data_IF_236739594314
#
_entry.id   IF_236739594314
#
_cell.length_a   1.000
_cell.length_b   1.000
_cell.length_c   1.000
_cell.angle_alpha   90.00
_cell.angle_beta   90.00
_cell.angle_gamma   90.00
#
_symmetry.space_group_name_H-M   'P 1'
#
loop_
_entity.id
_entity.type
_entity.pdbx_description
1 polymer ?
#
# COMPACT_ATOMS: atom_id res chain seq x y z
N UNK A 1 33.64 -42.36 37.46
CA UNK A 1 34.08 -41.10 36.43
C UNK A 1 33.44 -41.80 34.92
N UNK A 2 32.52 -40.86 34.49
CA UNK A 2 31.74 -40.62 33.39
C UNK A 2 31.29 -39.18 33.22
N UNK A 3 31.04 -38.35 31.99
CA UNK A 3 30.69 -36.75 32.44
C UNK A 3 29.88 -36.91 31.94
N UNK A 4 28.24 -36.29 32.57
CA UNK A 4 27.11 -36.05 31.79
C UNK A 4 26.92 -34.95 30.95
N UNK A 5 26.48 -35.31 29.53
CA UNK A 5 26.69 -35.13 28.72
C UNK A 5 24.91 -33.29 28.55
N UNK A 6 25.32 -32.25 28.86
CA UNK A 6 24.34 -31.49 28.83
C UNK A 6 23.34 -31.60 27.45
N UNK A 7 22.33 -31.90 27.18
CA UNK A 7 20.87 -31.79 25.99
C UNK A 7 21.20 -29.92 26.16
N UNK A 8 21.67 -29.97 24.51
CA UNK A 8 20.89 -28.86 24.04
C UNK A 8 19.75 -28.46 23.83
N UNK A 9 18.71 -27.94 24.61
CA UNK A 9 17.37 -27.70 24.39
C UNK A 9 17.56 -26.84 23.35
N UNK A 10 17.59 -26.54 22.29
CA UNK A 10 17.39 -25.73 21.08
C UNK A 10 15.77 -25.22 21.27
N UNK A 11 16.35 -23.80 21.88
CA UNK A 11 14.93 -22.78 22.60
C UNK A 11 14.65 -22.16 20.96
N UNK A 12 13.80 -22.66 20.53
CA UNK A 12 12.71 -22.31 19.20
C UNK A 12 12.20 -20.54 19.94
N UNK A 13 13.37 -19.41 19.05
CA UNK A 13 12.80 -18.26 19.07
C UNK A 13 11.86 -17.95 18.50
N UNK A 14 10.79 -17.61 19.63
CA UNK A 14 9.52 -16.70 19.37
C UNK A 14 9.64 -15.92 19.02
N UNK A 15 8.78 -15.60 17.63
CA UNK A 15 8.85 -14.44 16.85
C UNK A 15 8.77 -12.71 17.74
N UNK A 16 10.03 -12.11 18.03
CA UNK A 16 10.06 -11.19 18.87
C UNK A 16 8.52 -10.42 18.55
N UNK A 17 7.66 -10.13 19.47
CA UNK A 17 6.45 -9.07 19.01
C UNK A 17 7.70 -7.90 19.05
N UNK A 18 6.96 -7.19 17.90
CA UNK A 18 7.40 -5.29 17.52
C UNK A 18 6.78 -5.18 19.18
N UNK A 19 7.50 -4.69 19.77
CA UNK A 19 7.14 -3.83 21.09
C UNK A 19 6.74 -2.37 20.62
N UNK A 20 5.57 -2.37 20.02
CA UNK A 20 4.80 -1.34 20.45
C UNK A 20 4.37 -0.72 18.98
N UNK A 21 3.87 -1.74 18.32
CA UNK A 21 2.90 -1.83 16.79
C UNK A 21 1.70 -0.89 17.28
N UNK A 22 1.58 -0.45 16.33
CA UNK A 22 0.05 0.50 16.36
C UNK A 22 -1.05 -0.57 16.07
N UNK A 23 -0.92 -1.86 16.00
CA UNK A 23 -1.93 -3.08 15.65
C UNK A 23 -2.26 -3.13 13.84
N UNK A 24 -2.86 -3.67 13.59
CA UNK A 24 -2.81 -3.67 12.28
C UNK A 24 -3.58 -2.55 11.30
N UNK A 25 -2.85 -2.05 10.47
CA UNK A 25 -3.50 -0.64 9.66
C UNK A 25 -4.18 -1.69 8.24
N UNK A 26 -5.72 -0.85 8.08
CA UNK A 26 -5.79 -1.19 7.08
C UNK A 26 -4.95 -0.13 5.49
N UNK A 27 -4.58 -0.72 4.41
CA UNK A 27 -3.59 0.03 3.30
C UNK A 27 -5.03 -0.14 2.07
N UNK A 28 -5.21 1.01 1.46
CA UNK A 28 -5.60 1.04 0.38
C UNK A 28 -4.88 1.51 -0.93
N UNK A 29 -4.70 1.30 -1.94
CA UNK A 29 -3.57 1.54 -3.13
C UNK A 29 -4.19 1.74 -4.32
N UNK A 30 -3.81 2.58 -4.76
CA UNK A 30 -4.02 2.88 -5.86
C UNK A 30 -2.51 2.65 -6.76
N UNK A 31 -2.89 1.30 -7.35
CA UNK A 31 -2.55 0.24 -8.30
C UNK A 31 -1.41 1.42 -9.76
N UNK A 32 -2.49 2.40 -10.07
CA UNK A 32 -1.83 2.89 -11.39
C UNK A 32 -1.04 4.48 -11.00
N UNK A 33 -1.30 4.39 -9.82
CA UNK A 33 0.01 5.64 -9.13
C UNK A 33 1.42 5.12 -8.66
N UNK A 34 0.87 3.69 -7.74
CA UNK A 34 2.21 3.04 -7.70
C UNK A 34 2.89 2.25 -9.16
N UNK A 35 2.10 1.71 -10.12
CA UNK A 35 2.69 0.88 -11.08
C UNK A 35 3.28 1.80 -12.25
N UNK A 36 2.64 3.09 -12.54
CA UNK A 36 3.44 3.92 -13.36
C UNK A 36 4.54 5.06 -12.84
N UNK A 37 4.30 4.94 -11.43
CA UNK A 37 5.23 6.18 -10.61
C UNK A 37 6.48 5.21 -10.70
N UNK A 38 6.46 3.83 -10.46
CA UNK A 38 7.43 2.83 -10.43
C UNK A 38 8.19 2.79 -11.55
N UNK A 39 7.62 2.63 -12.85
CA UNK A 39 8.27 2.84 -14.38
C UNK A 39 8.91 3.75 -14.54
N UNK A 40 8.51 4.83 -14.11
CA UNK A 40 9.36 6.38 -14.36
C UNK A 40 10.46 6.64 -13.35
N UNK A 41 10.22 6.19 -12.18
CA UNK A 41 11.36 6.15 -11.27
C UNK A 41 12.42 4.83 -12.02
N UNK A 42 11.81 4.05 -12.27
CA UNK A 42 13.02 2.86 -12.30
C UNK A 42 13.44 1.94 -13.63
N UNK A 43 12.54 2.61 -14.62
CA UNK A 43 12.78 2.83 -15.84
C UNK A 43 12.78 0.84 -16.24
N UNK A 44 11.72 0.21 -15.66
CA UNK A 44 10.84 -0.77 -15.36
C UNK A 44 10.30 -1.10 -15.01
N UNK A 45 9.19 -2.13 -15.26
CA UNK A 45 8.13 -2.78 -14.55
C UNK A 45 8.30 -3.18 -13.44
N UNK A 46 7.32 -2.53 -12.21
CA UNK A 46 7.13 -3.59 -10.76
C UNK A 46 7.07 -5.29 -10.83
N UNK A 47 7.66 -5.94 -10.04
CA UNK A 47 7.31 -7.17 -9.40
C UNK A 47 7.01 -7.41 -7.80
N UNK A 48 6.47 -8.73 -8.01
CA UNK A 48 5.95 -8.99 -6.60
C UNK A 48 6.82 -8.81 -5.52
N UNK A 49 8.08 -8.96 -5.48
CA UNK A 49 9.11 -9.09 -4.73
C UNK A 49 9.31 -7.05 -4.42
N UNK A 50 9.02 -6.46 -5.38
CA UNK A 50 9.07 -4.60 -4.83
C UNK A 50 7.88 -4.27 -4.59
N UNK A 51 6.98 -5.43 -4.50
CA UNK A 51 5.91 -4.68 -4.04
C UNK A 51 5.16 -4.91 -2.48
N UNK A 52 6.55 -6.10 -1.91
CA UNK A 52 6.92 -7.18 -0.55
C UNK A 52 7.72 -5.93 -0.30
N UNK A 53 8.88 -5.30 -0.75
CA UNK A 53 9.83 -3.90 -0.28
C UNK A 53 8.60 -2.68 0.05
N UNK A 54 7.96 -2.54 -0.67
CA UNK A 54 6.40 -1.35 -0.19
C UNK A 54 5.97 -1.76 1.03
N UNK A 55 5.38 -2.54 1.30
CA UNK A 55 4.82 -3.24 2.38
C UNK A 55 5.37 -2.96 3.36
N UNK A 56 6.73 -3.81 3.27
CA UNK A 56 7.60 -4.23 4.41
C UNK A 56 8.20 -2.19 4.99
N UNK A 57 8.30 -1.72 3.97
CA UNK A 57 8.60 -0.02 4.17
C UNK A 57 7.65 0.68 5.03
N UNK A 58 6.21 0.72 4.42
CA UNK A 58 4.98 1.12 4.84
C UNK A 58 5.02 0.79 7.01
N UNK A 59 5.18 -0.91 6.67
CA UNK A 59 4.82 -1.38 7.97
C UNK A 59 6.16 -0.54 8.96
N UNK A 60 7.65 -0.65 8.45
CA UNK A 60 8.69 -0.07 9.29
C UNK A 60 8.09 1.43 9.31
N UNK A 61 8.03 2.07 8.74
CA UNK A 61 7.54 3.85 8.54
C UNK A 61 6.76 4.22 9.96
N UNK A 62 5.94 3.58 9.56
CA UNK A 62 4.02 3.35 10.14
C UNK A 62 4.12 3.14 11.75
N UNK A 63 5.23 1.66 12.24
CA UNK A 63 4.96 0.93 12.82
C UNK A 63 3.75 0.35 12.95
N UNK A 64 3.38 -0.50 12.06
CA UNK A 64 1.93 -0.74 11.84
C UNK A 64 1.85 -2.59 10.89
N UNK A 65 1.10 -3.32 11.40
CA UNK A 65 1.26 -4.48 10.15
C UNK A 65 0.30 -4.42 9.19
N UNK A 66 0.26 -4.47 8.52
CA UNK A 66 -0.41 -4.96 7.00
C UNK A 66 -0.62 -5.86 6.87
N UNK A 67 -1.83 -6.21 6.84
CA UNK A 67 -2.69 -7.73 6.24
C UNK A 67 -2.87 -7.54 4.83
N UNK A 68 -3.42 -8.64 4.09
CA UNK A 68 -4.01 -9.15 3.41
C UNK A 68 -5.60 -8.72 3.56
N UNK A 69 -6.16 -9.51 4.66
CA UNK A 69 -7.56 -8.77 4.89
C UNK A 69 -7.94 -7.54 4.73
N UNK A 70 -7.45 -6.16 5.68
CA UNK A 70 -7.58 -5.12 5.38
C UNK A 70 -6.67 -4.23 4.61
N UNK A 71 -6.34 -4.69 3.45
CA UNK A 71 -5.51 -4.81 2.27
C UNK A 71 -6.58 -4.57 1.02
N UNK A 72 -6.66 -3.60 -0.17
CA UNK A 72 -7.51 -2.87 -1.11
C UNK A 72 -6.48 -2.50 -2.13
N UNK A 73 -6.21 -3.53 -3.08
CA UNK A 73 -5.45 -2.96 -4.28
C UNK A 73 -5.95 -2.67 -5.25
N UNK A 74 -6.47 -1.80 -5.96
CA UNK A 74 -7.35 -1.08 -7.31
C UNK A 74 -6.87 -1.21 -8.30
N UNK A 75 -6.32 -1.84 -9.22
CA UNK A 75 -5.79 -2.41 -10.63
C UNK A 75 -6.29 -2.21 -11.68
N UNK A 76 -5.22 -1.69 -13.20
CA UNK A 76 -5.81 -2.02 -14.10
C UNK A 76 -6.02 -3.41 -14.45
N UNK A 77 -6.88 -3.89 -15.33
CA UNK A 77 -6.36 -5.15 -16.11
C UNK A 77 -5.94 -5.07 -17.32
N UNK A 78 -5.16 -7.13 -16.96
CA UNK A 78 -3.84 -6.45 -17.77
C UNK A 78 -4.31 -6.37 -19.28
N UNK A 79 -5.24 -6.69 -19.79
CA UNK A 79 -5.75 -6.73 -21.02
C UNK A 79 -6.45 -5.43 -21.47
N UNK A 80 -6.50 -4.55 -20.66
CA UNK A 80 -6.82 -3.72 -21.33
C UNK A 80 -5.71 -3.01 -21.53
N UNK A 81 -4.57 -3.27 -21.48
CA UNK A 81 -3.17 -2.42 -21.79
C UNK A 81 -3.06 -2.81 -23.33
N UNK A 82 -2.60 -1.63 -24.13
CA UNK A 82 -2.38 -1.67 -25.63
C UNK A 82 -1.07 -2.79 -25.64
N UNK A 83 0.07 -2.84 -24.75
CA UNK A 83 1.12 -3.43 -25.04
C UNK A 83 1.28 -4.72 -24.68
N UNK A 84 2.04 -5.64 -25.36
CA UNK A 84 1.52 -6.67 -24.60
C UNK A 84 2.88 -7.33 -24.16
N UNK A 85 3.81 -6.34 -23.87
CA UNK A 85 4.86 -6.67 -23.12
C UNK A 85 4.33 -6.21 -21.70
N UNK A 86 3.79 -4.95 -21.41
CA UNK A 86 3.17 -4.16 -20.40
C UNK A 86 2.35 -5.61 -20.03
N UNK A 87 1.06 -5.75 -20.79
CA UNK A 87 0.38 -6.80 -19.66
C UNK A 87 1.13 -7.92 -19.44
N UNK A 88 1.95 -8.85 -20.00
CA UNK A 88 2.66 -10.01 -19.47
C UNK A 88 2.66 -9.42 -18.07
N UNK A 89 3.73 -8.30 -18.11
CA UNK A 89 4.69 -7.82 -17.01
C UNK A 89 3.19 -7.22 -15.85
N UNK A 90 2.08 -7.04 -15.56
CA UNK A 90 1.14 -6.24 -14.82
C UNK A 90 0.42 -7.47 -14.62
N UNK A 91 0.48 -8.61 -15.87
CA UNK A 91 -0.19 -10.31 -15.00
C UNK A 91 0.78 -10.76 -14.19
N UNK A 92 1.83 -11.03 -14.41
CA UNK A 92 2.91 -11.31 -13.54
C UNK A 92 3.20 -10.52 -12.46
N UNK A 93 3.10 -9.83 -12.17
CA UNK A 93 3.39 -8.55 -11.30
C UNK A 93 1.60 -9.16 -10.04
N UNK A 94 0.62 -9.53 -10.45
CA UNK A 94 -0.61 -9.41 -9.98
C UNK A 94 -0.33 -10.72 -9.41
N UNK A 95 0.38 -11.89 -10.09
CA UNK A 95 0.49 -13.40 -9.69
C UNK A 95 1.18 -13.73 -8.29
N UNK A 96 2.26 -12.32 -8.33
CA UNK A 96 2.87 -12.43 -7.64
C UNK A 96 2.49 -11.57 -6.33
N UNK A 97 1.32 -10.81 -6.27
CA UNK A 97 0.81 -10.44 -5.23
C UNK A 97 -0.64 -11.45 -4.84
N UNK A 98 -0.99 -12.20 -5.48
CA UNK A 98 -2.34 -12.80 -5.16
C UNK A 98 -1.56 -14.30 -4.55
N UNK A 99 -0.17 -14.28 -4.95
CA UNK A 99 0.70 -15.26 -4.13
C UNK A 99 1.38 -14.83 -2.64
N UNK A 100 1.21 -13.64 -2.28
CA UNK A 100 1.11 -12.94 -0.94
C UNK A 100 -0.13 -12.94 -0.37
N UNK A 101 -1.27 -13.48 -1.03
CA UNK A 101 -2.75 -13.03 -0.25
C UNK A 101 -3.39 -11.77 -0.47
N UNK A 102 -2.86 -10.96 -1.54
CA UNK A 102 -3.22 -9.64 -1.57
C UNK A 102 -3.94 -9.99 -3.03
N UNK A 103 -5.70 -9.62 -2.92
CA UNK A 103 -6.58 -9.27 -4.04
C UNK A 103 -6.40 -8.48 -4.61
N UNK A 104 -6.31 -8.29 -5.80
CA UNK A 104 -6.76 -6.89 -6.45
C UNK A 104 -8.14 -6.65 -7.16
N UNK A 105 -8.79 -5.59 -6.99
CA UNK A 105 -9.72 -4.73 -7.55
C UNK A 105 -9.18 -4.49 -9.02
N UNK A 106 -9.44 -5.20 -9.86
CA UNK A 106 -9.24 -4.82 -11.58
C UNK A 106 -10.22 -3.93 -12.17
N UNK A 107 -9.84 -3.22 -12.41
CA UNK A 107 -10.89 -2.30 -13.34
C UNK A 107 -10.30 -2.01 -14.63
N UNK A 108 -11.25 -1.74 -15.74
CA UNK A 108 -10.95 -1.07 -17.36
C UNK A 108 -9.86 0.06 -17.34
N UNK A 109 -9.70 0.38 -18.43
CA UNK A 109 -9.52 2.11 -18.75
C UNK A 109 -10.47 2.15 -19.61
N UNK A 110 -10.35 3.58 -19.25
CA UNK A 110 -11.02 4.87 -20.30
C UNK A 110 -10.18 5.40 -21.50
N UNK A 111 -11.58 5.64 -22.61
CA UNK A 111 -10.16 6.00 -23.68
C UNK A 111 -8.74 7.21 -23.56
N UNK A 112 -9.28 8.01 -22.79
CA UNK A 112 -8.02 8.56 -21.87
C UNK A 112 -7.03 7.87 -21.26
N UNK A 113 -6.67 6.42 -21.04
CA UNK A 113 -5.75 5.76 -20.19
C UNK A 113 -6.47 6.04 -18.81
N UNK A 114 -7.02 6.85 -18.46
CA UNK A 114 -7.13 6.46 -17.00
C UNK A 114 -8.12 5.10 -16.48
N UNK A 115 -8.44 4.84 -15.15
CA UNK A 115 -8.73 3.26 -14.86
C UNK A 115 -10.40 3.95 -14.55
N UNK A 116 -11.28 2.81 -15.38
CA UNK A 116 -12.85 3.15 -14.52
C UNK A 116 -13.57 3.29 -13.42
N UNK A 117 -13.88 4.32 -13.00
CA UNK A 117 -14.31 4.39 -11.50
C UNK A 117 -13.48 3.80 -10.45
N UNK A 118 -12.54 4.19 -10.26
CA UNK A 118 -11.27 3.55 -9.25
C UNK A 118 -11.18 4.44 -8.01
N UNK A 119 -10.75 6.09 -8.12
CA UNK A 119 -11.50 7.06 -7.25
C UNK A 119 -12.55 6.92 -6.83
N UNK A 120 -13.49 6.88 -7.30
CA UNK A 120 -14.93 6.53 -6.23
C UNK A 120 -15.37 5.16 -5.68
N UNK A 121 -14.72 3.90 -6.00
CA UNK A 121 -13.73 2.94 -5.34
C UNK A 121 -13.00 3.17 -3.98
N UNK A 122 -11.80 3.64 -4.05
CA UNK A 122 -11.29 4.11 -3.09
C UNK A 122 -12.21 4.65 -2.30
N UNK A 123 -12.41 5.73 -2.79
CA UNK A 123 -13.27 6.89 -1.79
C UNK A 123 -14.18 5.52 -0.88
N UNK A 124 -15.28 4.86 -1.15
CA UNK A 124 -15.93 4.08 -0.49
C UNK A 124 -15.48 3.00 0.61
N UNK A 125 -13.90 2.48 -0.14
CA UNK A 125 -12.96 1.75 0.92
C UNK A 125 -12.80 2.71 2.05
N UNK A 126 -11.89 3.87 1.69
CA UNK A 126 -11.47 4.52 2.66
C UNK A 126 -12.94 5.11 4.00
N UNK A 127 -13.84 5.48 3.85
CA UNK A 127 -15.33 5.27 4.57
C UNK A 127 -15.22 3.91 5.11
N UNK A 128 -15.51 2.99 4.57
CA UNK A 128 -15.78 1.44 5.23
C UNK A 128 -14.47 1.64 5.93
N UNK A 129 -13.51 2.09 6.02
CA UNK A 129 -12.44 1.51 6.92
C UNK A 129 -12.22 2.92 7.99
N UNK A 130 -12.74 3.88 7.73
CA UNK A 130 -12.52 4.83 8.93
C UNK A 130 -14.32 4.10 9.43
N UNK A 131 -14.65 3.88 9.29
CA UNK A 131 -16.42 3.33 10.11
C UNK A 131 -15.98 1.75 11.11
N UNK A 132 -14.90 1.00 10.52
CA UNK A 132 -14.91 -0.08 10.66
C UNK A 132 -13.77 -0.33 11.96
N UNK A 133 -14.48 -1.07 13.43
CA UNK A 133 -13.81 -0.65 14.58
C UNK A 133 -12.28 -1.29 14.76
N UNK A 134 -12.25 -2.26 14.03
CA UNK A 134 -10.96 -3.14 14.01
C UNK A 134 -10.02 -2.26 13.48
N UNK A 135 -10.17 -0.96 12.41
CA UNK A 135 -9.02 -0.65 12.18
C UNK A 135 -8.41 0.19 12.88
N UNK A 136 -7.61 0.22 13.20
CA UNK A 136 -6.81 1.78 14.32
C UNK A 136 -6.36 3.02 13.20
N UNK A 137 -6.46 2.65 12.27
CA UNK A 137 -5.76 3.16 10.98
C UNK A 137 -5.80 3.17 9.90
N UNK A 138 -5.39 3.93 9.36
CA UNK A 138 -5.50 3.94 7.36
C UNK A 138 -4.20 4.27 6.47
N UNK A 139 -3.66 3.76 5.67
CA UNK A 139 -2.49 4.34 4.86
C UNK A 139 -3.42 4.00 3.69
N UNK A 140 -3.07 5.29 2.74
CA UNK A 140 -3.46 5.27 1.87
C UNK A 140 -2.51 5.69 0.33
N UNK A 141 -2.19 4.73 -0.29
CA UNK A 141 -1.06 4.60 -1.52
C UNK A 141 -1.91 5.51 -2.66
N UNK A 142 -1.33 7.29 -2.94
CA UNK A 142 -1.97 7.53 -3.91
C UNK A 142 -1.22 8.72 -4.33
N UNK A 143 -1.75 9.26 -5.74
CA UNK A 143 -0.92 10.60 -5.93
C UNK A 143 -2.24 11.14 -6.54
N UNK A 144 -3.19 11.02 -6.36
CA UNK A 144 -4.24 11.50 -7.13
C UNK A 144 -4.41 12.82 -6.07
N UNK A 145 -5.29 13.75 -6.73
CA UNK A 145 -5.63 15.25 -5.82
C UNK A 145 -7.04 15.08 -5.21
N UNK A 146 -8.02 13.74 -5.95
CA UNK A 146 -9.63 13.97 -6.08
C UNK A 146 -9.59 13.26 -4.55
N UNK A 147 -8.67 12.91 -3.82
CA UNK A 147 -9.45 12.44 -1.97
C UNK A 147 -9.04 13.89 -1.31
N UNK A 148 -8.41 15.06 -1.90
CA UNK A 148 -8.68 16.14 -0.49
C UNK A 148 -10.03 16.32 0.40
N UNK A 149 -11.37 16.93 -0.74
CA UNK A 149 -12.77 16.25 -0.35
C UNK A 149 -12.99 15.11 0.85
N UNK A 150 -12.67 14.14 0.30
CA UNK A 150 -12.68 12.99 0.83
C UNK A 150 -12.17 13.05 2.44
N UNK A 151 -10.72 13.00 2.27
CA UNK A 151 -10.24 13.06 3.39
C UNK A 151 -10.36 14.38 4.32
N UNK A 152 -10.75 15.91 3.57
CA UNK A 152 -12.03 16.57 4.48
C UNK A 152 -12.84 16.21 5.42
N UNK A 153 -13.82 15.48 4.47
CA UNK A 153 -15.08 15.06 4.87
C UNK A 153 -14.68 13.62 6.20
N UNK A 154 -14.06 13.21 5.78
CA UNK A 154 -13.46 12.24 6.83
C UNK A 154 -12.87 12.80 8.33
N UNK A 155 -12.58 14.58 8.41
CA UNK A 155 -12.29 15.43 9.11
C UNK A 155 -12.84 16.37 9.69
N UNK A 156 -13.95 16.24 8.97
CA UNK A 156 -15.00 17.32 9.66
C UNK A 156 -16.41 16.97 10.51
N UNK A 157 -16.14 15.76 10.78
CA UNK A 157 -16.89 15.09 11.76
C UNK A 157 -16.71 14.99 13.03
N UNK A 158 -16.79 16.41 13.93
CA UNK A 158 -16.18 16.45 15.19
C UNK A 158 -16.56 15.08 16.21
N UNK A 159 -15.73 14.09 16.13
CA UNK A 159 -15.89 12.66 16.51
C UNK A 159 -14.65 12.12 17.36
N UNK A 160 -14.46 12.18 18.72
CA UNK A 160 -13.02 11.81 19.12
C UNK A 160 -12.88 10.32 18.68
N UNK A 161 -13.71 9.71 17.17
CA UNK A 161 -12.84 8.84 17.43
C UNK A 161 -12.61 8.15 15.91
N UNK A 162 -11.64 9.27 15.63
CA UNK A 162 -11.02 9.86 14.02
C UNK A 162 -9.94 9.13 14.28
N UNK A 163 -9.52 8.43 12.66
CA UNK A 163 -8.68 7.31 12.45
C UNK A 163 -7.52 8.56 12.10
N UNK A 164 -6.26 7.71 12.58
CA UNK A 164 -5.11 8.62 11.78
C UNK A 164 -4.85 8.06 9.86
N UNK A 165 -4.77 9.08 9.25
CA UNK A 165 -4.34 8.66 7.95
C UNK A 165 -2.81 8.93 7.07
N UNK A 166 -2.23 8.32 6.77
CA UNK A 166 -0.97 8.02 6.60
C UNK A 166 -0.84 8.19 5.24
N UNK A 167 -0.06 8.48 4.38
CA UNK A 167 0.15 8.94 3.16
C UNK A 167 1.34 8.08 3.03
N UNK A 168 1.36 7.49 1.36
CA UNK A 168 2.12 6.86 0.75
C UNK A 168 2.20 7.64 -0.67
N UNK A 169 3.46 7.89 -1.24
CA UNK A 169 3.21 8.59 -2.73
C UNK A 169 4.53 8.76 -2.96
N UNK A 170 4.73 9.10 -4.81
CA UNK A 170 5.60 9.49 -5.22
C UNK A 170 5.73 10.69 -5.12
N UNK A 171 7.11 11.71 -4.92
CA UNK A 171 7.49 12.81 -4.46
C UNK A 171 6.65 13.79 -5.68
N UNK A 172 6.70 13.39 -6.74
CA UNK A 172 6.27 14.69 -7.18
C UNK A 172 4.75 14.18 -8.39
N UNK A 173 4.06 13.07 -7.68
CA UNK A 173 2.68 13.09 -7.57
C UNK A 173 2.01 13.68 -6.37
N UNK A 174 2.68 14.21 -5.51
CA UNK A 174 2.27 14.43 -3.79
C UNK A 174 1.21 16.21 -4.27
N UNK A 175 0.04 16.31 -4.04
CA UNK A 175 -0.92 17.12 -3.48
C UNK A 175 -0.39 17.97 -2.51
N UNK A 176 0.11 18.77 -2.08
CA UNK A 176 0.44 19.67 -0.85
C UNK A 176 -0.98 19.60 -0.38
N UNK A 177 -1.82 19.94 -0.74
CA UNK A 177 -3.32 20.41 0.09
C UNK A 177 -3.46 18.78 1.20
N UNK A 178 -2.95 17.43 0.30
CA UNK A 178 -3.28 16.75 1.02
C UNK A 178 -2.39 16.68 2.56
N UNK A 179 -1.37 17.50 2.72
CA UNK A 179 -0.32 17.06 3.99
C UNK A 179 -1.10 17.40 5.36
N UNK A 180 -2.11 18.46 5.16
CA UNK A 180 -2.44 19.17 6.47
C UNK A 180 -3.95 17.87 7.02
N UNK A 181 -4.04 17.27 6.04
CA UNK A 181 -5.06 16.14 6.36
C UNK A 181 -4.66 14.76 6.55
N UNK A 182 -3.47 14.45 6.63
CA UNK A 182 -2.89 13.41 6.87
C UNK A 182 -1.37 13.63 7.78
N UNK A 183 -1.45 12.38 9.26
CA UNK A 183 -0.89 12.71 9.86
C UNK A 183 0.93 12.34 9.85
N UNK A 184 1.60 11.55 8.61
CA UNK A 184 3.02 11.29 8.11
C UNK A 184 2.67 10.85 6.47
N UNK A 185 3.95 11.26 6.03
CA UNK A 185 3.84 10.63 4.96
C UNK A 185 4.89 10.11 4.38
N UNK A 186 4.96 9.05 3.81
CA UNK A 186 6.00 8.15 2.82
C UNK A 186 6.30 8.33 1.75
N UNK A 187 7.71 8.71 1.51
CA UNK A 187 7.69 8.99 -0.38
C UNK A 187 8.56 7.41 -0.42
N UNK A 188 7.65 7.18 -2.07
CA UNK A 188 7.99 6.02 -2.72
C UNK A 188 9.52 6.32 -2.92
N UNK A 189 10.02 7.51 -3.67
CA UNK A 189 11.38 7.50 -4.15
C UNK A 189 12.59 7.55 -3.23
N UNK A 190 12.09 7.22 -1.75
CA UNK A 190 13.14 6.89 -0.98
C UNK A 190 13.12 5.38 -0.54
N UNK A 191 12.10 4.77 -1.22
CA UNK A 191 12.69 3.26 -1.08
C UNK A 191 13.25 2.97 -2.59
N UNK A 192 12.54 3.48 -3.78
CA UNK A 192 13.06 3.75 -4.86
C UNK A 192 13.82 4.76 -5.49
N UNK A 193 15.15 4.97 -5.31
CA UNK A 193 15.28 6.20 -5.99
C UNK A 193 15.80 6.39 -7.49
N UNK A 194 15.54 7.47 -8.36
CA UNK A 194 15.81 7.59 -9.75
C UNK A 194 16.78 6.68 -10.35
N UNK A 195 17.34 6.15 -11.42
CA UNK A 195 18.04 5.45 -11.92
C UNK A 195 18.34 6.89 -11.89
N UNK A 196 19.77 6.95 -11.69
CA UNK A 196 20.71 8.36 -12.29
C UNK A 196 20.98 8.01 -13.33
N UNK A 197 21.04 8.98 -14.46
CA UNK A 197 21.53 9.21 -15.81
C UNK A 197 22.87 9.09 -16.02
#
# INVERSE_FOLDING_TARGET
VYPSSPSSSVTASTPTAIVGSRGECALVIDGGTLEMGFLEATKRYIKGKDFKITVDAIQDKFNCKVTPYFTDYFGTEPEALRGPVAQQALGKYYKGIKGMGFAPHLSELKSNGKQKGTDIAIARKIEKMANNPEVPAIILLTGDSDFEDLLQETKSEKSDKRKPVFLVTWKKCLNRRLLPLVREVLYLDDIFPPTSE
#
